data_IF_253247391657
#
_entry.id   IF_253247391657
#
_cell.length_a   1.000
_cell.length_b   1.000
_cell.length_c   1.000
_cell.angle_alpha   90.00
_cell.angle_beta   90.00
_cell.angle_gamma   90.00
#
_symmetry.space_group_name_H-M   'P 1'
#
loop_
_entity.id
_entity.type
_entity.pdbx_description
1 polymer ?
#
# COMPACT_ATOMS: atom_id res chain seq x y z
N UNK A 1 64.19 -67.80 5.22
CA UNK A 1 63.30 -69.02 5.24
C UNK A 1 62.06 -68.45 4.82
N UNK A 2 61.86 -68.41 2.91
CA UNK A 2 60.70 -67.85 2.56
C UNK A 2 60.82 -69.25 1.82
N UNK A 3 59.11 -69.44 2.35
CA UNK A 3 57.79 -70.48 1.29
C UNK A 3 56.89 -70.20 1.45
N UNK A 4 56.00 -68.81 0.27
CA UNK A 4 55.12 -69.73 -0.76
C UNK A 4 54.02 -70.18 -0.11
N UNK A 5 53.03 -69.99 -0.50
CA UNK A 5 51.72 -70.61 -1.31
C UNK A 5 50.85 -69.59 -1.94
N UNK A 6 50.71 -69.51 -2.84
CA UNK A 6 49.83 -70.63 -4.03
C UNK A 6 48.58 -70.43 -4.12
N UNK A 7 47.78 -69.60 -5.64
CA UNK A 7 46.81 -69.75 -5.90
C UNK A 7 46.16 -70.49 -5.71
N UNK A 8 44.60 -70.23 -5.35
CA UNK A 8 43.46 -71.41 -6.01
C UNK A 8 42.33 -70.64 -6.27
N UNK A 9 41.95 -70.95 -7.51
CA UNK A 9 40.53 -70.86 -8.30
C UNK A 9 39.58 -71.73 -8.38
N UNK A 10 38.55 -71.22 -8.41
CA UNK A 10 37.18 -72.31 -8.72
C UNK A 10 36.10 -73.03 -7.90
N UNK A 11 35.19 -73.06 -7.95
CA UNK A 11 34.11 -73.53 -8.42
C UNK A 11 33.00 -73.60 -8.31
N UNK A 12 32.15 -73.25 -8.74
CA UNK A 12 30.40 -72.97 -9.12
C UNK A 12 29.72 -74.48 -9.04
N UNK A 13 29.70 -74.92 -8.17
CA UNK A 13 28.74 -76.24 -8.04
C UNK A 13 27.45 -75.85 -7.26
N UNK A 14 26.27 -75.09 -7.93
CA UNK A 14 25.21 -74.95 -6.84
C UNK A 14 24.41 -76.44 -7.52
N UNK A 15 24.52 -76.94 -6.66
CA UNK A 15 23.71 -78.24 -6.28
C UNK A 15 24.02 -79.65 -5.48
N UNK A 16 22.97 -79.84 -4.81
CA UNK A 16 22.69 -80.92 -3.93
C UNK A 16 23.72 -80.54 -2.13
N UNK A 17 23.26 -79.43 -1.54
CA UNK A 17 23.77 -79.29 -0.44
C UNK A 17 23.01 -78.79 0.69
N UNK A 18 21.29 -79.14 0.65
CA UNK A 18 19.97 -78.59 0.92
C UNK A 18 19.90 -80.03 2.12
N UNK A 19 20.25 -81.42 2.10
CA UNK A 19 20.12 -82.44 3.13
C UNK A 19 21.02 -82.57 4.06
N UNK A 20 22.28 -82.17 4.10
CA UNK A 20 23.43 -81.85 4.43
C UNK A 20 23.94 -80.93 5.05
N UNK A 21 22.81 -79.81 5.46
CA UNK A 21 23.43 -78.84 6.12
C UNK A 21 23.03 -78.98 7.69
N UNK A 22 24.32 -78.66 8.11
CA UNK A 22 24.63 -78.66 9.65
C UNK A 22 24.26 -77.13 10.11
N UNK A 23 23.57 -76.43 10.80
CA UNK A 23 22.66 -75.57 11.49
C UNK A 23 23.66 -75.62 12.36
N UNK A 24 24.61 -74.96 12.00
CA UNK A 24 25.72 -73.88 13.02
C UNK A 24 26.02 -72.57 13.48
N UNK A 25 26.05 -71.96 13.93
CA UNK A 25 26.06 -70.47 13.89
C UNK A 25 27.66 -70.44 12.95
N UNK A 26 27.00 -69.51 11.62
CA UNK A 26 28.55 -68.87 10.92
C UNK A 26 29.24 -67.97 11.87
N UNK A 27 30.64 -68.54 11.71
CA UNK A 27 31.30 -67.54 12.33
C UNK A 27 32.07 -66.32 11.05
N UNK A 28 32.34 -65.36 11.91
CA UNK A 28 32.62 -64.06 10.32
C UNK A 28 31.94 -63.43 10.08
N UNK A 29 30.42 -63.59 10.72
CA UNK A 29 29.81 -62.52 10.12
C UNK A 29 29.52 -61.25 10.97
N UNK A 30 29.55 -60.26 9.81
CA UNK A 30 29.66 -58.40 10.53
C UNK A 30 28.39 -58.95 11.77
N UNK A 31 28.42 -58.08 12.41
CA UNK A 31 27.20 -57.74 13.39
C UNK A 31 26.14 -57.06 12.55
N UNK A 32 24.81 -57.45 13.16
CA UNK A 32 23.32 -57.00 12.73
C UNK A 32 23.29 -55.62 12.38
N UNK A 33 23.65 -54.86 13.87
CA UNK A 33 23.83 -53.44 13.85
C UNK A 33 25.26 -53.05 14.36
N UNK A 34 25.56 -51.94 13.21
CA UNK A 34 26.45 -50.98 13.71
C UNK A 34 26.19 -49.91 14.41
N UNK A 35 26.99 -49.20 15.56
CA UNK A 35 26.65 -47.38 15.75
C UNK A 35 26.95 -46.94 15.08
N UNK A 36 25.86 -45.82 14.84
CA UNK A 36 25.90 -45.20 13.53
C UNK A 36 27.19 -43.88 13.95
N UNK A 37 27.58 -43.93 15.34
CA UNK A 37 28.86 -42.71 15.54
C UNK A 37 30.02 -43.35 14.87
N UNK A 38 30.14 -44.72 14.35
CA UNK A 38 31.37 -45.28 14.26
C UNK A 38 31.37 -45.40 12.70
N UNK A 39 30.35 -45.30 11.64
CA UNK A 39 30.05 -44.81 10.66
C UNK A 39 30.34 -43.48 9.88
N UNK A 40 31.67 -43.52 9.36
CA UNK A 40 31.77 -41.96 8.61
C UNK A 40 30.26 -41.55 7.67
N UNK A 41 30.10 -40.72 7.74
CA UNK A 41 28.97 -40.11 6.85
C UNK A 41 29.34 -39.69 5.26
N UNK A 42 28.72 -40.25 4.60
CA UNK A 42 28.94 -39.29 3.14
C UNK A 42 28.53 -38.26 3.02
N UNK A 43 29.11 -37.77 2.05
CA UNK A 43 29.01 -36.14 1.41
C UNK A 43 27.94 -36.06 0.67
N UNK A 44 26.49 -35.65 1.33
CA UNK A 44 25.39 -35.39 0.72
C UNK A 44 24.78 -34.21 0.46
N UNK A 45 24.44 -33.59 -0.98
CA UNK A 45 24.31 -32.21 -1.25
C UNK A 45 22.64 -31.73 -0.54
N UNK A 46 21.69 -32.97 -0.64
CA UNK A 46 20.34 -32.52 0.12
C UNK A 46 20.08 -34.18 0.11
N UNK A 47 18.44 -33.52 1.41
CA UNK A 47 17.85 -34.73 1.30
C UNK A 47 16.49 -34.98 0.33
N UNK A 48 15.68 -35.66 -0.09
CA UNK A 48 14.69 -35.81 -0.61
C UNK A 48 13.61 -36.76 0.10
N UNK A 49 11.83 -36.71 0.13
CA UNK A 49 11.25 -37.24 0.11
C UNK A 49 10.63 -37.35 -0.88
N UNK A 50 9.54 -38.44 -0.96
CA UNK A 50 8.40 -38.99 -1.90
C UNK A 50 7.31 -39.22 -1.03
N UNK A 51 6.30 -38.91 -1.14
CA UNK A 51 5.40 -39.21 -0.64
C UNK A 51 3.53 -39.17 -1.14
N UNK A 52 2.55 -39.42 -0.68
CA UNK A 52 1.36 -39.31 -0.87
C UNK A 52 0.80 -38.13 -0.08
N UNK A 53 0.63 -36.95 -0.74
CA UNK A 53 0.15 -35.34 -0.32
C UNK A 53 -1.10 -35.83 0.84
N UNK A 54 -0.80 -35.48 1.74
CA UNK A 54 -1.48 -35.19 2.93
C UNK A 54 -1.07 -34.22 3.60
N UNK A 55 -2.33 -33.18 4.65
CA UNK A 55 -2.15 -32.05 5.35
C UNK A 55 -0.95 -32.59 6.66
N UNK A 56 -1.01 -33.69 6.94
CA UNK A 56 -0.10 -34.01 8.42
C UNK A 56 1.46 -34.07 7.58
N UNK A 57 1.29 -35.19 6.69
CA UNK A 57 2.29 -35.28 6.58
C UNK A 57 2.94 -34.19 5.38
N UNK A 58 2.67 -33.45 4.88
CA UNK A 58 2.72 -31.73 4.38
C UNK A 58 3.89 -31.43 5.41
N UNK A 59 2.75 -30.62 6.88
CA UNK A 59 3.09 -29.99 8.05
C UNK A 59 4.57 -30.90 8.44
N UNK A 60 4.59 -32.23 8.50
CA UNK A 60 5.95 -32.56 8.93
C UNK A 60 7.16 -32.46 8.31
N UNK A 61 6.76 -32.76 7.44
CA UNK A 61 8.14 -32.21 6.47
C UNK A 61 8.48 -30.80 5.78
N UNK A 62 7.62 -30.23 6.20
CA UNK A 62 7.13 -28.26 6.25
C UNK A 62 7.99 -28.10 7.59
N UNK A 63 8.22 -28.40 8.35
CA UNK A 63 8.65 -28.29 10.06
C UNK A 63 9.50 -28.92 10.17
N UNK A 64 10.48 -29.74 9.41
CA UNK A 64 11.71 -30.39 9.33
C UNK A 64 12.52 -29.53 8.18
N UNK A 65 11.57 -28.23 7.50
CA UNK A 65 12.77 -27.81 6.76
C UNK A 65 12.89 -28.13 5.44
N UNK A 66 12.25 -29.04 4.54
CA UNK A 66 11.56 -29.87 3.32
C UNK A 66 11.08 -28.17 2.86
N UNK A 67 11.25 -28.14 1.63
CA UNK A 67 10.50 -27.15 0.77
C UNK A 67 9.77 -27.75 -0.31
N UNK A 68 8.76 -27.90 -0.80
CA UNK A 68 8.29 -28.60 -2.36
C UNK A 68 8.53 -27.93 -3.74
N UNK A 69 9.13 -29.42 -4.48
CA UNK A 69 9.25 -29.13 -5.69
C UNK A 69 8.68 -29.27 -7.24
N UNK A 70 7.87 -30.26 -6.61
CA UNK A 70 6.90 -31.46 -7.39
C UNK A 70 5.46 -31.99 -7.12
N UNK A 71 5.03 -31.49 -7.11
CA UNK A 71 3.74 -32.15 -6.92
C UNK A 71 2.92 -33.17 -8.42
N UNK A 72 2.78 -34.37 -8.32
CA UNK A 72 1.94 -35.20 -9.61
C UNK A 72 0.58 -34.49 -9.70
N UNK A 73 -0.03 -34.21 -10.73
CA UNK A 73 -1.34 -33.71 -11.22
C UNK A 73 -2.08 -35.18 -11.17
N UNK A 74 -2.30 -36.04 -11.71
CA UNK A 74 -3.06 -37.49 -11.76
C UNK A 74 -2.67 -37.96 -9.79
N UNK A 75 -3.47 -37.69 -9.37
CA UNK A 75 -3.71 -38.67 -8.25
C UNK A 75 -3.34 -40.18 -7.94
N UNK A 76 -2.69 -40.85 -7.56
CA UNK A 76 -3.09 -42.35 -7.16
C UNK A 76 -3.85 -43.43 -7.27
N UNK A 77 -3.93 -44.24 -8.31
CA UNK A 77 -5.17 -45.08 -8.22
C UNK A 77 -5.79 -45.85 -7.03
N UNK A 78 -4.62 -46.05 -6.17
CA UNK A 78 -5.14 -46.82 -5.04
C UNK A 78 -4.98 -46.13 -3.54
N UNK A 79 -4.61 -45.10 -3.23
CA UNK A 79 -4.29 -43.84 -2.14
C UNK A 79 -5.43 -42.56 -2.76
N UNK A 80 -5.77 -42.52 -4.02
CA UNK A 80 -6.42 -41.17 -4.00
C UNK A 80 -5.34 -39.82 -3.97
N UNK A 81 -4.35 -40.00 -3.67
CA UNK A 81 -3.56 -38.91 -3.26
C UNK A 81 -2.56 -38.34 -4.49
N UNK A 82 -2.11 -37.37 -4.26
CA UNK A 82 -0.93 -36.58 -5.16
C UNK A 82 0.18 -37.11 -4.38
N UNK A 83 1.32 -37.60 -5.58
CA UNK A 83 2.83 -37.76 -5.35
C UNK A 83 3.42 -36.44 -4.98
N UNK A 84 3.82 -35.95 -3.90
CA UNK A 84 4.30 -34.67 -3.36
C UNK A 84 6.27 -35.50 -3.29
N UNK A 85 6.71 -34.45 -3.61
CA UNK A 85 8.42 -34.04 -3.85
C UNK A 85 9.02 -32.76 -3.34
N UNK A 86 9.63 -33.22 -1.82
CA UNK A 86 9.89 -32.17 -1.04
C UNK A 86 11.86 -32.03 -0.77
N UNK A 87 12.45 -31.28 -0.79
CA UNK A 87 14.00 -31.36 -0.70
C UNK A 87 14.33 -30.73 0.33
N UNK A 88 15.34 -31.06 1.37
CA UNK A 88 16.13 -30.41 2.32
C UNK A 88 17.79 -29.83 1.55
N UNK A 89 17.92 -28.99 1.05
CA UNK A 89 19.33 -28.45 0.84
C UNK A 89 20.12 -28.59 2.27
N UNK A 90 21.46 -29.67 1.97
CA UNK A 90 22.64 -29.93 3.33
C UNK A 90 23.76 -28.91 3.09
N UNK A 91 24.03 -28.34 3.68
CA UNK A 91 25.59 -27.75 3.53
C UNK A 91 26.81 -28.71 3.43
N UNK A 92 27.07 -28.04 2.16
CA UNK A 92 28.14 -29.30 1.63
C UNK A 92 29.17 -28.04 1.29
N UNK A 93 30.86 -28.80 1.02
CA UNK A 93 31.45 -27.65 0.96
C UNK A 93 32.56 -27.35 -0.51
N UNK A 94 31.34 -28.21 -1.05
CA UNK A 94 31.14 -27.87 -2.83
C UNK A 94 30.51 -27.00 -3.12
N UNK A 95 29.81 -26.60 -2.28
CA UNK A 95 28.28 -25.77 -2.97
C UNK A 95 28.39 -24.93 -1.68
N UNK A 96 28.30 -23.85 -2.55
CA UNK A 96 28.17 -22.46 -1.45
C UNK A 96 26.88 -22.04 -1.03
N UNK A 97 26.46 -22.43 0.17
CA UNK A 97 25.20 -22.29 0.98
C UNK A 97 24.32 -22.84 0.39
N UNK A 98 23.06 -22.98 0.80
CA UNK A 98 21.53 -23.52 0.45
C UNK A 98 20.70 -23.06 -0.40
N UNK A 99 20.94 -21.37 -0.88
CA UNK A 99 19.91 -20.39 -1.27
C UNK A 99 19.41 -21.05 -2.57
N UNK A 100 20.31 -22.20 -3.38
CA UNK A 100 20.03 -22.92 -4.86
C UNK A 100 18.71 -23.34 -4.77
N UNK A 101 17.94 -23.87 -3.27
CA UNK A 101 16.78 -24.32 -3.21
C UNK A 101 15.88 -23.22 -3.89
N UNK A 102 15.98 -22.43 -3.17
CA UNK A 102 15.03 -21.02 -3.10
C UNK A 102 13.64 -21.28 -4.65
N UNK A 103 15.11 -20.40 -5.57
CA UNK A 103 14.76 -20.46 -7.02
C UNK A 103 14.10 -21.42 -7.62
N UNK A 104 13.94 -22.65 -6.94
CA UNK A 104 13.41 -23.87 -7.63
C UNK A 104 11.56 -24.14 -7.00
N UNK A 105 11.91 -23.47 -5.34
CA UNK A 105 10.70 -23.54 -4.59
C UNK A 105 9.42 -22.51 -5.19
N UNK A 106 10.35 -21.38 -5.51
CA UNK A 106 9.57 -19.97 -6.17
C UNK A 106 8.55 -20.36 -7.62
N UNK A 107 9.78 -21.32 -8.19
CA UNK A 107 9.57 -21.27 -9.22
C UNK A 107 8.16 -22.66 -9.31
N UNK A 108 8.14 -23.72 -8.52
CA UNK A 108 6.86 -24.79 -8.17
C UNK A 108 5.60 -23.89 -7.66
N UNK A 109 6.09 -22.57 -6.66
CA UNK A 109 4.65 -22.00 -6.46
C UNK A 109 4.21 -21.38 -7.01
N UNK A 110 4.74 -21.04 -8.11
CA UNK A 110 4.04 -20.47 -9.85
C UNK A 110 3.39 -21.57 -10.79
N UNK A 111 4.08 -22.33 -10.58
CA UNK A 111 3.63 -23.25 -11.33
C UNK A 111 2.22 -23.86 -11.04
N UNK A 112 2.13 -24.19 -9.73
CA UNK A 112 1.10 -24.80 -8.24
C UNK A 112 -0.05 -23.68 -8.65
N UNK A 113 0.19 -21.97 -8.44
CA UNK A 113 -0.83 -21.80 -8.63
C UNK A 113 -1.49 -21.66 -9.38
N UNK A 114 -1.05 -21.97 -10.76
CA UNK A 114 -1.41 -22.04 -12.33
C UNK A 114 -2.54 -23.07 -12.17
N UNK A 115 -1.72 -24.48 -11.55
CA UNK A 115 -2.53 -26.20 -11.43
C UNK A 115 -3.98 -25.79 -10.62
N UNK A 116 -3.98 -24.70 -9.81
CA UNK A 116 -4.78 -25.00 -8.58
C UNK A 116 -6.37 -25.14 -9.24
N UNK A 117 -6.47 -24.61 -10.57
CA UNK A 117 -8.14 -24.37 -11.44
C UNK A 117 -8.25 -26.02 -12.11
N UNK A 118 -7.38 -26.44 -12.77
CA UNK A 118 -7.44 -27.61 -13.01
C UNK A 118 -6.94 -28.67 -11.78
N UNK A 119 -6.08 -29.53 -12.07
CA UNK A 119 -5.86 -31.03 -11.59
C UNK A 119 -5.96 -30.82 -9.86
N UNK A 120 -5.80 -29.61 -9.49
CA UNK A 120 -5.62 -29.20 -8.17
C UNK A 120 -6.99 -28.76 -7.69
N UNK A 121 -8.25 -28.66 -8.27
CA UNK A 121 -9.63 -27.91 -8.04
C UNK A 121 -9.76 -28.03 -6.60
N UNK A 122 -9.83 -29.24 -6.75
CA UNK A 122 -10.52 -30.02 -5.36
C UNK A 122 -9.77 -30.07 -4.57
N UNK A 123 -8.71 -29.83 -3.92
CA UNK A 123 -7.99 -29.36 -2.77
C UNK A 123 -8.19 -28.97 -1.43
N UNK A 124 -7.98 -29.40 -0.55
CA UNK A 124 -8.65 -28.77 0.39
C UNK A 124 -7.82 -27.30 0.34
N UNK A 125 -8.57 -26.35 0.32
CA UNK A 125 -8.05 -24.75 0.73
C UNK A 125 -6.84 -24.58 2.04
N UNK A 126 -6.99 -25.23 2.76
CA UNK A 126 -6.36 -25.41 4.11
C UNK A 126 -4.40 -25.75 3.30
N UNK A 127 -4.90 -27.15 2.54
CA UNK A 127 -3.80 -27.86 2.27
C UNK A 127 -2.92 -26.51 1.47
N UNK A 128 -3.75 -26.24 0.21
CA UNK A 128 -3.43 -25.16 -0.77
C UNK A 128 -2.61 -24.25 -0.03
N UNK A 129 -3.16 -23.49 1.02
CA UNK A 129 -2.38 -22.73 1.45
C UNK A 129 -1.35 -22.88 2.28
N UNK A 130 -1.04 -24.09 2.59
CA UNK A 130 0.29 -24.70 3.17
C UNK A 130 1.23 -24.77 1.96
N UNK A 131 0.52 -24.93 1.59
CA UNK A 131 1.82 -25.32 0.18
C UNK A 131 2.47 -24.14 -0.25
N UNK A 132 1.42 -23.07 -0.32
CA UNK A 132 1.72 -21.80 -0.89
C UNK A 132 2.63 -20.88 0.04
N UNK A 133 2.51 -21.27 1.31
CA UNK A 133 2.88 -20.18 2.57
C UNK A 133 2.73 -18.96 2.39
N UNK A 134 1.53 -18.38 1.80
CA UNK A 134 1.72 -16.67 1.93
C UNK A 134 1.87 -16.22 2.90
N UNK A 135 2.54 -15.14 2.77
CA UNK A 135 2.45 -13.91 3.70
C UNK A 135 0.80 -13.28 4.02
N UNK A 136 0.62 -13.45 5.09
CA UNK A 136 -0.88 -12.54 5.51
C UNK A 136 -1.14 -11.80 6.11
N UNK A 137 0.23 -11.39 6.58
CA UNK A 137 0.01 -10.34 7.75
C UNK A 137 1.47 -9.10 6.89
N UNK A 138 1.42 -8.41 6.70
CA UNK A 138 2.00 -7.18 6.43
C UNK A 138 2.19 -5.79 7.48
N UNK A 139 3.27 -5.42 7.35
CA UNK A 139 3.33 -4.12 8.26
C UNK A 139 3.27 -3.44 7.36
N UNK A 140 3.10 -1.77 8.03
CA UNK A 140 2.60 -0.53 7.18
C UNK A 140 3.75 0.09 6.38
N UNK A 141 4.94 0.11 6.17
CA UNK A 141 5.84 0.22 6.11
C UNK A 141 6.34 -0.79 4.78
N UNK A 142 5.86 -2.11 4.94
CA UNK A 142 5.75 -3.22 3.39
C UNK A 142 4.89 -2.56 2.68
N UNK A 143 3.64 -1.78 3.05
CA UNK A 143 2.37 -1.90 2.40
C UNK A 143 2.87 -0.60 1.43
N UNK A 144 3.43 0.85 1.93
CA UNK A 144 3.87 1.73 1.70
C UNK A 144 5.12 1.58 0.77
N UNK A 145 5.77 0.66 1.14
CA UNK A 145 7.06 0.31 0.10
C UNK A 145 6.60 -0.01 -1.42
N UNK A 146 5.22 -1.32 -1.28
CA UNK A 146 5.11 -1.53 -2.57
C UNK A 146 4.24 -0.61 -3.20
N UNK A 147 3.50 0.29 -2.40
CA UNK A 147 2.57 1.40 -2.97
C UNK A 147 3.73 2.34 -3.50
N UNK A 148 4.58 2.84 -3.43
CA UNK A 148 6.12 3.61 -3.65
C UNK A 148 6.62 3.00 -5.11
N UNK A 149 6.75 1.39 -5.32
CA UNK A 149 7.51 0.61 -6.01
C UNK A 149 6.53 1.07 -7.20
N UNK A 150 5.11 0.68 -7.25
CA UNK A 150 4.16 0.16 -7.87
C UNK A 150 3.77 -0.92 -8.69
N UNK A 151 2.26 -1.24 -7.70
CA UNK A 151 1.87 -2.45 -7.72
C UNK A 151 0.92 -3.13 -9.58
N UNK A 152 1.76 -3.38 -10.14
CA UNK A 152 1.33 -3.55 -11.55
C UNK A 152 0.77 -5.23 -11.61
N UNK A 153 -0.67 -5.28 -11.63
CA UNK A 153 -1.33 -6.86 -11.43
C UNK A 153 -1.67 -6.80 -13.09
N UNK A 154 -1.02 -7.86 -14.05
CA UNK A 154 -0.82 -8.30 -15.19
C UNK A 154 -2.28 -8.89 -15.35
N UNK A 155 -2.87 -8.56 -16.29
CA UNK A 155 -3.98 -9.50 -17.05
C UNK A 155 -3.50 -10.79 -18.07
N UNK A 156 -4.98 -11.42 -18.60
CA UNK A 156 -3.96 -12.51 -19.23
C UNK A 156 -3.86 -12.41 -20.55
N UNK A 157 -3.95 -11.04 -21.09
CA UNK A 157 -3.44 -10.30 -22.38
C UNK A 157 -1.77 -9.88 -21.83
N UNK A 158 -1.46 -9.90 -21.44
CA UNK A 158 -0.31 -8.85 -20.73
C UNK A 158 -0.68 -7.57 -20.21
N UNK A 159 -1.85 -7.11 -20.34
CA UNK A 159 -1.66 -5.88 -20.17
C UNK A 159 -1.92 -5.64 -18.57
N UNK A 160 -1.86 -3.88 -18.18
CA UNK A 160 -2.07 -4.15 -16.67
C UNK A 160 -3.32 -3.72 -16.25
N UNK A 161 -3.96 -3.80 -14.95
CA UNK A 161 -5.55 -3.41 -14.94
C UNK A 161 -6.20 -1.74 -15.42
N UNK A 162 -6.58 -2.16 -15.88
CA UNK A 162 -7.40 -0.84 -16.30
C UNK A 162 -8.14 0.17 -15.25
N UNK A 163 -8.59 1.61 -16.09
CA UNK A 163 -9.43 1.98 -15.37
C UNK A 163 -10.76 1.99 -15.05
N UNK A 164 -11.20 0.91 -15.83
CA UNK A 164 -12.76 0.06 -15.86
C UNK A 164 -12.48 -0.70 -14.87
N UNK A 165 -11.57 -1.48 -14.25
CA UNK A 165 -11.39 -2.80 -14.13
C UNK A 165 -11.72 -2.10 -12.62
N UNK A 166 -11.03 -1.06 -12.27
CA UNK A 166 -10.67 -0.64 -10.70
C UNK A 166 -11.86 0.03 -10.24
N UNK A 167 -12.36 0.58 -11.47
CA UNK A 167 -14.06 1.00 -11.56
C UNK A 167 -14.97 -0.38 -11.07
N UNK A 168 -15.15 -1.28 -11.59
CA UNK A 168 -15.59 -2.29 -11.21
C UNK A 168 -15.33 -2.74 -9.56
N UNK A 169 -14.05 -2.65 -9.54
CA UNK A 169 -13.46 -3.39 -8.36
C UNK A 169 -14.51 -2.44 -6.77
N UNK A 170 -14.05 -1.04 -7.66
CA UNK A 170 -14.57 -0.24 -6.68
C UNK A 170 -16.20 -0.28 -6.42
N UNK A 171 -16.60 -0.16 -7.63
CA UNK A 171 -18.00 -0.46 -7.57
C UNK A 171 -18.66 -2.04 -6.52
N UNK A 172 -18.32 -2.86 -6.63
CA UNK A 172 -18.25 -4.08 -5.72
C UNK A 172 -18.04 -4.06 -4.19
N UNK A 173 -16.57 -3.07 -3.93
CA UNK A 173 -16.47 -2.86 -2.84
C UNK A 173 -17.38 -1.88 -1.84
N UNK A 174 -17.89 -0.96 -2.41
CA UNK A 174 -19.04 -0.47 -2.21
C UNK A 174 -20.33 -0.87 -2.05
N UNK A 175 -21.00 -2.39 -2.60
CA UNK A 175 -21.53 -3.34 -2.44
C UNK A 175 -22.97 -2.50 -3.35
N UNK A 176 -22.18 -2.19 -4.41
CA UNK A 176 -23.52 -1.20 -5.51
C UNK A 176 -23.54 -2.63 -6.59
N UNK A 177 -23.06 -3.52 -6.79
CA UNK A 177 -22.79 -4.43 -7.59
C UNK A 177 -22.87 -5.74 -6.96
N UNK A 178 -23.06 -6.58 -7.56
CA UNK A 178 -23.05 -8.35 -7.43
C UNK A 178 -21.19 -9.11 -7.25
N UNK A 179 -20.85 -9.79 -7.20
CA UNK A 179 -19.60 -10.12 -7.27
C UNK A 179 -18.99 -11.01 -8.30
N UNK A 180 -20.18 -11.28 -9.36
CA UNK A 180 -20.20 -11.85 -11.20
C UNK A 180 -19.61 -10.86 -11.61
N UNK A 181 -19.65 -9.47 -11.68
CA UNK A 181 -18.99 -8.37 -12.31
C UNK A 181 -17.51 -7.97 -12.08
N UNK A 182 -16.95 -8.92 -11.21
CA UNK A 182 -15.39 -9.16 -11.07
C UNK A 182 -15.07 -10.46 -11.12
N UNK A 183 -15.29 -11.97 -11.12
CA UNK A 183 -15.00 -13.15 -11.18
C UNK A 183 -13.64 -12.72 -12.32
N UNK A 184 -13.50 -12.28 -13.44
CA UNK A 184 -12.32 -12.25 -14.19
C UNK A 184 -11.57 -12.08 -13.94
N UNK A 185 -11.34 -10.81 -12.96
CA UNK A 185 -10.43 -9.82 -11.87
C UNK A 185 -9.62 -10.96 -11.18
N UNK A 186 -10.77 -12.01 -10.76
CA UNK A 186 -10.11 -12.58 -9.48
C UNK A 186 -9.11 -13.32 -9.63
N UNK A 187 -8.78 -14.37 -10.49
CA UNK A 187 -7.66 -15.16 -10.93
C UNK A 187 -6.32 -13.90 -10.66
N UNK A 188 -6.67 -13.20 -11.20
CA UNK A 188 -5.09 -12.05 -11.07
C UNK A 188 -4.72 -11.46 -10.16
N UNK A 189 -6.07 -10.97 -9.46
CA UNK A 189 -5.68 -10.19 -7.94
C UNK A 189 -5.45 -11.33 -6.57
N UNK A 190 -6.00 -12.39 -7.14
CA UNK A 190 -5.79 -14.06 -5.79
C UNK A 190 -4.02 -14.39 -6.50
N UNK A 191 -3.29 -14.52 -7.68
CA UNK A 191 -2.11 -15.06 -7.58
C UNK A 191 -1.32 -13.96 -7.27
N UNK A 192 -1.16 -12.36 -7.40
CA UNK A 192 -0.55 -11.57 -7.48
C UNK A 192 -0.16 -11.45 -5.65
N UNK A 193 -1.54 -11.70 -5.04
CA UNK A 193 -1.64 -11.64 -3.64
C UNK A 193 -1.21 -12.87 -2.92
N UNK A 194 -1.65 -14.17 -3.49
CA UNK A 194 -0.99 -15.20 -2.63
C UNK A 194 1.17 -15.55 -2.93
N UNK A 195 1.33 -15.42 -4.13
CA UNK A 195 2.95 -14.87 -4.84
C UNK A 195 3.35 -13.92 -3.81
N UNK A 196 2.84 -12.69 -3.04
CA UNK A 196 3.28 -11.67 -2.14
C UNK A 196 3.87 -10.31 -2.84
N UNK A 197 3.00 -10.22 -4.23
CA UNK A 197 3.09 -9.30 -4.87
C UNK A 197 2.27 -7.86 -4.29
N UNK A 198 1.15 -8.22 -3.96
CA UNK A 198 0.25 -7.25 -3.85
C UNK A 198 0.26 -7.66 -1.97
N UNK A 199 0.83 -6.63 -1.20
CA UNK A 199 0.80 -6.77 0.24
C UNK A 199 -0.16 -5.86 1.07
N UNK A 200 -1.26 -7.00 1.46
CA UNK A 200 -2.42 -6.10 2.37
C UNK A 200 -2.71 -7.55 3.29
N UNK A 201 -2.96 -6.89 4.36
CA UNK A 201 -3.17 -7.88 5.16
C UNK A 201 -4.58 -8.22 5.71
N UNK A 202 -4.93 -9.87 5.27
CA UNK A 202 -5.87 -10.72 5.05
C UNK A 202 -5.98 -11.93 6.40
N UNK A 203 -7.29 -11.96 6.79
CA UNK A 203 -7.00 -13.13 7.49
C UNK A 203 -7.47 -14.87 7.07
N UNK A 204 -6.82 -15.58 7.75
CA UNK A 204 -6.86 -16.82 6.96
C UNK A 204 -8.05 -17.43 6.10
N UNK A 205 -9.08 -17.07 6.88
CA UNK A 205 -10.58 -17.51 6.25
C UNK A 205 -10.68 -16.67 4.76
N UNK A 206 -9.98 -15.09 5.06
CA UNK A 206 -10.03 -14.05 3.82
C UNK A 206 -9.37 -14.65 2.94
N UNK A 207 -8.27 -15.71 3.09
CA UNK A 207 -6.99 -15.87 2.32
C UNK A 207 -7.70 -17.20 1.50
N UNK A 208 -8.44 -18.22 2.03
CA UNK A 208 -8.88 -19.32 2.04
C UNK A 208 -9.91 -18.90 0.71
N UNK A 209 -10.86 -18.15 0.54
CA UNK A 209 -12.04 -17.82 0.05
C UNK A 209 -11.57 -16.93 -1.16
N UNK A 210 -10.56 -16.29 -0.97
CA UNK A 210 -9.61 -15.94 -2.41
C UNK A 210 -8.79 -16.60 -2.93
N UNK A 211 -8.46 -17.87 -2.46
CA UNK A 211 -7.89 -19.10 -3.27
C UNK A 211 -9.11 -19.84 -3.70
N UNK A 212 -10.35 -20.49 -3.15
CA UNK A 212 -11.18 -21.18 -3.74
C UNK A 212 -11.46 -20.63 -4.81
N UNK A 213 -12.34 -18.75 -4.62
CA UNK A 213 -13.15 -18.57 -5.43
C UNK A 213 -12.42 -18.15 -6.99
N UNK A 214 -11.10 -17.24 -6.64
CA UNK A 214 -10.05 -17.01 -7.27
C UNK A 214 -8.99 -17.91 -8.41
N UNK A 215 -7.88 -18.72 -7.16
CA UNK A 215 -7.56 -20.09 -8.20
C UNK A 215 -7.68 -20.99 -8.28
N UNK A 216 -8.75 -21.70 -7.38
CA UNK A 216 -9.72 -22.95 -7.94
C UNK A 216 -11.47 -22.92 -8.66
N UNK A 217 -11.28 -22.29 -8.91
CA UNK A 217 -12.63 -21.58 -9.45
C UNK A 217 -13.73 -22.04 -9.13
N UNK A 218 -13.97 -22.37 -7.37
CA UNK A 218 -14.51 -23.22 -6.88
C UNK A 218 -16.21 -22.09 -7.03
N UNK A 219 -17.33 -23.04 -7.05
CA UNK A 219 -19.05 -22.26 -6.70
C UNK A 219 -18.85 -22.00 -5.52
N UNK A 220 -19.70 -20.88 -4.74
CA UNK A 220 -19.80 -20.37 -3.61
C UNK A 220 -20.74 -21.43 -2.81
N UNK A 221 -21.65 -22.31 -3.33
CA UNK A 221 -21.44 -23.42 -2.97
C UNK A 221 -20.49 -24.18 -2.14
N UNK A 222 -19.31 -25.02 -2.80
CA UNK A 222 -18.39 -25.39 -2.37
C UNK A 222 -17.87 -25.01 -1.17
N UNK A 223 -17.68 -23.26 -1.47
CA UNK A 223 -17.13 -22.55 -0.93
C UNK A 223 -17.23 -23.12 0.67
N UNK A 224 -19.05 -22.28 0.85
CA UNK A 224 -19.38 -22.63 1.95
C UNK A 224 -19.59 -23.94 2.69
N UNK A 225 -19.61 -24.72 2.03
CA UNK A 225 -19.22 -26.56 2.74
C UNK A 225 -17.95 -26.61 3.17
N UNK A 226 -16.99 -26.03 1.97
CA UNK A 226 -15.50 -26.03 2.73
C UNK A 226 -15.14 -25.46 3.87
N UNK A 227 -15.76 -24.56 4.38
CA UNK A 227 -15.11 -23.66 5.63
C UNK A 227 -16.37 -23.51 6.20
N UNK A 228 -17.74 -24.25 6.71
CA UNK A 228 -19.08 -24.57 7.31
C UNK A 228 -19.30 -23.09 7.66
N UNK A 229 -19.25 -22.33 6.86
CA UNK A 229 -19.95 -20.67 6.57
C UNK A 229 -21.20 -20.25 6.05
N UNK A 230 -21.90 -19.78 6.34
CA UNK A 230 -23.35 -19.43 5.36
C UNK A 230 -22.81 -18.31 4.30
N UNK A 231 -23.51 -18.83 3.23
CA UNK A 231 -23.39 -17.61 2.01
C UNK A 231 -23.30 -15.79 2.36
N UNK A 232 -23.76 -15.46 3.29
CA UNK A 232 -23.56 -14.04 3.47
C UNK A 232 -21.77 -13.79 4.15
N UNK A 233 -21.99 -14.42 4.86
CA UNK A 233 -20.92 -14.56 5.73
C UNK A 233 -19.08 -14.87 4.54
N UNK A 234 -19.62 -15.77 3.80
CA UNK A 234 -18.46 -15.79 2.85
C UNK A 234 -18.20 -14.27 2.35
N UNK A 235 -19.55 -14.26 1.25
CA UNK A 235 -19.62 -12.63 0.65
C UNK A 235 -19.10 -11.57 1.14
N UNK A 236 -19.43 -11.63 2.95
CA UNK A 236 -18.76 -10.24 3.15
C UNK A 236 -17.79 -10.67 3.87
N UNK A 237 -16.93 -11.62 3.83
CA UNK A 237 -15.59 -11.62 4.35
C UNK A 237 -14.53 -11.80 2.77
N UNK A 238 -14.88 -11.92 1.95
CA UNK A 238 -14.71 -12.10 0.49
C UNK A 238 -14.76 -10.46 -0.17
N UNK A 239 -15.90 -9.79 0.09
CA UNK A 239 -16.15 -7.93 -0.17
C UNK A 239 -14.74 -7.37 0.94
N UNK A 240 -14.45 -7.65 2.33
CA UNK A 240 -13.59 -6.91 3.31
C UNK A 240 -12.10 -7.16 2.72
N UNK A 241 -12.41 -8.76 1.87
CA UNK A 241 -10.57 -8.84 1.45
C UNK A 241 -10.15 -7.93 -0.12
N UNK A 242 -11.52 -8.23 -0.85
CA UNK A 242 -11.56 -7.06 -2.12
C UNK A 242 -11.40 -5.85 -1.79
N UNK A 243 -11.38 -5.22 -0.94
CA UNK A 243 -11.72 -3.84 -0.31
C UNK A 243 -10.71 -3.07 0.19
N UNK A 244 -9.26 -3.92 0.41
CA UNK A 244 -7.96 -4.04 1.21
C UNK A 244 -7.35 -4.26 -0.03
N UNK A 245 -7.28 -5.43 -1.01
CA UNK A 245 -6.66 -5.17 -2.45
C UNK A 245 -6.94 -4.09 -3.62
N UNK A 246 -8.29 -3.41 -3.51
CA UNK A 246 -8.41 -2.48 -3.77
C UNK A 246 -7.76 -1.06 -2.97
N UNK A 247 -8.04 -1.33 -2.13
CA UNK A 247 -7.51 0.36 -1.39
C UNK A 247 -5.89 0.37 -1.48
N UNK A 248 -4.94 -0.65 -1.47
CA UNK A 248 -3.78 -1.12 -1.68
C UNK A 248 -3.56 -0.70 -3.61
N UNK A 249 -4.44 -1.14 -4.54
CA UNK A 249 -3.82 -0.90 -6.08
C UNK A 249 -4.46 0.39 -6.19
N UNK A 250 -5.47 0.89 -5.49
CA UNK A 250 -5.49 2.67 -5.99
C UNK A 250 -4.06 3.18 -5.23
N UNK A 251 -4.30 2.93 -4.36
CA UNK A 251 -2.87 3.94 -3.79
C UNK A 251 -1.50 3.55 -4.57
N UNK A 252 -1.30 2.86 -4.98
CA UNK A 252 -0.57 2.34 -5.69
C UNK A 252 -0.49 3.17 -6.92
N UNK A 253 -1.74 3.11 -8.10
CA UNK A 253 -2.00 4.17 -8.98
C UNK A 253 -1.92 5.02 -8.91
N UNK A 254 -2.26 6.31 -7.06
CA UNK A 254 -2.45 7.17 -6.98
C UNK A 254 -0.77 7.96 -6.96
N UNK A 255 -0.21 7.17 -6.25
CA UNK A 255 1.47 7.37 -5.96
C UNK A 255 2.19 7.02 -7.79
N UNK A 256 1.34 6.51 -8.27
CA UNK A 256 1.90 6.76 -10.08
C UNK A 256 2.22 7.86 -10.57
N UNK A 257 0.26 8.37 -10.16
CA UNK A 257 0.30 9.54 -11.11
C UNK A 257 0.83 10.80 -10.27
N UNK A 258 1.53 10.86 -8.82
CA UNK A 258 1.77 11.65 -7.91
C UNK A 258 3.48 11.89 -8.58
N UNK A 259 4.00 10.41 -8.93
CA UNK A 259 5.09 10.89 -9.74
C UNK A 259 5.30 11.49 -10.84
N UNK A 260 4.55 11.49 -11.71
CA UNK A 260 4.15 11.92 -13.28
C UNK A 260 3.84 13.28 -13.27
N UNK A 261 3.17 13.53 -11.92
CA UNK A 261 3.22 15.10 -11.66
C UNK A 261 4.44 16.13 -11.96
N UNK A 262 4.23 17.22 -12.84
CA UNK A 262 5.40 18.12 -12.45
C UNK A 262 5.74 18.20 -10.94
N UNK A 263 7.28 17.86 -10.51
CA UNK A 263 7.49 18.94 -8.84
C UNK A 263 6.72 20.17 -9.25
N UNK A 264 6.11 20.99 -7.99
CA UNK A 264 6.18 22.06 -7.97
C UNK A 264 7.32 22.83 -7.38
N UNK A 265 7.26 23.79 -8.92
CA UNK A 265 8.78 24.66 -8.72
C UNK A 265 8.51 24.91 -7.31
N UNK A 266 10.13 24.81 -6.48
CA UNK A 266 9.76 25.84 -5.23
C UNK A 266 9.54 27.23 -5.52
N UNK A 267 8.69 27.19 -4.94
CA UNK A 267 7.76 29.16 -5.03
C UNK A 267 9.21 29.80 -4.61
N UNK A 268 9.51 30.79 -5.17
CA UNK A 268 10.70 31.63 -4.96
C UNK A 268 10.20 32.28 -3.58
N UNK A 269 11.07 31.99 -2.54
CA UNK A 269 10.38 32.42 -1.18
C UNK A 269 9.94 33.71 -1.24
N UNK A 270 8.79 33.88 -1.24
CA UNK A 270 7.74 34.62 -0.97
C UNK A 270 8.67 35.75 0.43
N UNK A 271 9.14 36.89 -0.09
CA UNK A 271 9.82 37.79 0.83
C UNK A 271 8.87 38.92 1.23
N UNK A 272 8.81 39.05 2.09
CA UNK A 272 8.10 40.21 2.75
C UNK A 272 8.25 41.06 1.92
N UNK A 273 7.49 42.30 1.20
CA UNK A 273 8.12 43.40 1.03
C UNK A 273 8.79 44.59 1.80
N UNK A 274 9.64 45.20 1.18
CA UNK A 274 11.00 45.81 2.63
C UNK A 274 9.68 46.70 3.15
N UNK A 275 8.63 47.13 2.36
CA UNK A 275 7.57 48.49 2.97
C UNK A 275 6.18 47.75 2.72
N UNK A 276 5.71 47.94 4.12
CA UNK A 276 4.34 47.15 4.56
C UNK A 276 3.23 48.11 3.52
N UNK A 277 2.33 47.67 3.12
CA UNK A 277 1.73 48.12 2.37
C UNK A 277 0.26 49.31 2.99
N UNK A 278 0.25 48.82 4.32
CA UNK A 278 -0.04 50.13 5.08
C UNK A 278 0.76 51.26 5.30
N UNK A 279 2.15 51.32 5.55
CA UNK A 279 2.98 52.54 5.48
C UNK A 279 2.94 53.19 4.45
N UNK A 280 2.71 52.39 2.71
CA UNK A 280 2.74 52.82 1.63
C UNK A 280 1.02 53.87 1.14
N UNK A 281 0.38 53.28 1.72
CA UNK A 281 -1.16 54.32 1.75
C UNK A 281 -0.82 55.52 2.75
N UNK A 282 -0.54 55.48 4.05
CA UNK A 282 -0.16 56.21 4.97
C UNK A 282 0.37 57.26 4.31
N UNK A 283 1.86 57.10 3.35
CA UNK A 283 2.25 58.09 2.99
C UNK A 283 1.84 58.67 2.27
N UNK A 284 0.85 58.53 1.25
CA UNK A 284 0.42 58.71 0.12
C UNK A 284 -0.82 59.46 0.94
N UNK A 285 -1.78 59.15 1.65
CA UNK A 285 -2.43 59.66 2.02
C UNK A 285 -2.37 61.46 3.00
N UNK A 286 -1.10 60.58 3.65
CA UNK A 286 -0.40 62.46 3.59
C UNK A 286 -0.01 63.46 3.23
N UNK A 287 0.55 63.11 2.00
CA UNK A 287 0.46 63.54 0.99
C UNK A 287 -0.47 64.31 -0.21
N UNK A 288 -1.64 63.72 0.16
CA UNK A 288 -3.31 63.63 -0.20
C UNK A 288 -3.32 64.75 0.41
N UNK A 289 -3.53 64.96 2.19
CA UNK A 289 -3.70 65.68 3.20
C UNK A 289 -3.17 66.95 2.87
N UNK A 290 -2.18 67.03 2.51
CA UNK A 290 -0.82 68.33 2.21
C UNK A 290 -1.37 68.89 1.43
N UNK A 291 -2.15 68.44 0.42
CA UNK A 291 -2.38 68.87 -1.31
C UNK A 291 -3.79 69.59 -0.72
N UNK A 292 -4.45 69.02 -0.41
CA UNK A 292 -5.81 69.52 0.21
C UNK A 292 -6.12 70.69 1.25
N UNK A 293 -4.92 70.57 2.26
CA UNK A 293 -4.56 71.81 3.12
C UNK A 293 -3.96 73.15 2.21
N UNK A 294 -3.12 72.94 1.53
CA UNK A 294 -2.38 73.92 0.60
C UNK A 294 -3.84 74.72 -0.22
N UNK A 295 -4.68 73.55 -0.81
CA UNK A 295 -6.05 74.12 -1.79
C UNK A 295 -7.22 74.69 -0.90
N UNK A 296 -7.30 73.89 0.06
CA UNK A 296 -8.44 74.90 0.83
C UNK A 296 -8.60 75.59 2.30
N UNK A 297 -7.61 75.26 2.73
CA UNK A 297 -7.19 76.04 4.17
C UNK A 297 -5.98 77.22 3.72
N UNK A 298 -6.55 78.28 2.86
CA UNK A 298 -5.42 79.50 2.95
C UNK A 298 -5.87 80.04 3.78
N UNK A 299 -5.00 80.67 4.66
CA UNK A 299 -5.43 81.92 5.89
C UNK A 299 -5.93 82.97 5.53
N UNK A 300 -5.76 83.47 4.55
CA UNK A 300 -6.47 84.80 3.94
C UNK A 300 -7.89 84.64 4.22
N UNK A 301 -8.57 83.11 3.40
CA UNK A 301 -9.69 82.73 3.46
C UNK A 301 -10.65 82.59 4.61
N UNK A 302 -9.93 82.07 5.99
CA UNK A 302 -10.61 81.64 7.11
C UNK A 302 -10.66 82.85 7.46
N UNK A 303 -9.83 84.12 7.86
CA UNK A 303 -9.65 85.31 8.06
C UNK A 303 -11.60 85.97 7.77
N UNK A 304 -12.07 85.60 7.38
CA UNK A 304 -14.02 85.87 6.54
C UNK A 304 -14.31 85.25 7.96
N UNK A 305 -14.06 84.15 8.65
CA UNK A 305 -14.84 83.36 9.45
C UNK A 305 -14.39 83.00 10.72
N UNK A 306 -13.35 84.39 11.07
CA UNK A 306 -12.69 85.01 12.27
C UNK A 306 -14.22 85.50 12.91
N UNK A 307 -14.28 85.01 14.44
CA UNK A 307 -15.40 86.07 15.24
C UNK A 307 -14.90 86.70 16.07
N UNK A 308 -15.15 87.78 15.69
CA UNK A 308 -14.34 89.26 16.08
C UNK A 308 -15.33 89.66 17.59
N UNK A 309 -15.49 89.08 18.62
CA UNK A 309 -16.20 88.78 19.48
C UNK A 309 -14.61 89.00 20.52
N UNK A 310 -14.93 90.40 21.49
CA UNK A 310 -13.89 89.95 22.51
C UNK A 310 -14.51 89.06 24.07
N UNK A 311 -13.35 89.19 24.66
CA UNK A 311 -13.32 87.84 25.42
C UNK A 311 -14.65 87.68 26.44
N UNK A 312 -15.26 89.34 26.67
CA UNK A 312 -15.93 89.89 27.53
C UNK A 312 -17.55 89.83 27.39
N UNK A 313 -17.10 90.02 26.01
CA UNK A 313 -18.65 89.97 24.97
C UNK A 313 -19.30 87.95 25.20
N UNK A 314 -18.64 87.03 24.76
CA UNK A 314 -18.72 85.68 25.08
C UNK A 314 -18.89 85.29 26.39
N UNK A 315 -18.06 85.76 27.43
CA UNK A 315 -18.47 85.76 29.21
C UNK A 315 -20.03 85.99 29.20
N UNK A 316 -20.21 87.07 28.69
CA UNK A 316 -21.41 87.82 29.07
C UNK A 316 -22.92 86.90 28.10
N UNK A 317 -22.74 86.59 26.77
CA UNK A 317 -23.62 85.44 26.45
C UNK A 317 -23.78 84.40 26.71
N UNK A 318 -22.60 83.71 27.43
CA UNK A 318 -22.90 82.25 28.03
C UNK A 318 -23.06 82.25 29.73
N UNK A 319 -23.24 83.46 30.17
CA UNK A 319 -23.36 83.82 32.06
C UNK A 319 -22.19 83.24 32.66
N UNK A 320 -20.59 83.09 32.21
CA UNK A 320 -19.81 82.15 33.05
C UNK A 320 -20.15 81.09 33.09
N UNK A 321 -20.54 80.35 32.41
CA UNK A 321 -21.33 78.59 32.10
C UNK A 321 -20.99 77.76 31.08
N UNK A 322 -20.29 76.86 30.42
CA UNK A 322 -20.38 76.03 29.36
C UNK A 322 -21.23 75.88 28.54
N UNK A 323 -21.73 76.17 27.34
CA UNK A 323 -23.14 75.84 26.98
C UNK A 323 -23.33 74.61 26.67
N UNK A 324 -24.57 73.80 26.92
CA UNK A 324 -24.92 72.38 27.02
C UNK A 324 -24.80 72.23 25.12
N UNK A 325 -24.36 70.86 25.28
CA UNK A 325 -23.80 70.26 23.89
C UNK A 325 -25.22 70.74 22.93
N UNK A 326 -24.72 70.85 21.74
CA UNK A 326 -25.85 71.75 20.92
C UNK A 326 -26.75 72.85 20.85
N UNK A 327 -26.13 73.83 22.23
CA UNK A 327 -26.85 75.02 22.52
C UNK A 327 -26.01 75.98 21.58
N UNK A 328 -26.88 76.80 20.86
CA UNK A 328 -26.91 77.90 20.19
C UNK A 328 -26.90 79.19 21.28
N UNK A 329 -25.33 79.88 20.77
CA UNK A 329 -24.90 81.26 21.88
C UNK A 329 -24.57 81.97 20.47
N UNK A 330 -25.31 83.23 20.79
CA UNK A 330 -25.30 84.45 19.57
C UNK A 330 -25.00 85.69 20.10
N UNK A 331 -23.48 86.04 19.41
CA UNK A 331 -23.06 87.60 19.99
C UNK A 331 -23.07 88.60 18.77
N UNK A 332 -23.31 89.67 18.98
CA UNK A 332 -23.66 90.42 18.00
C UNK A 332 -21.57 90.89 17.86
N UNK A 333 -21.80 90.83 16.07
CA UNK A 333 -20.54 91.12 15.04
C UNK A 333 -20.46 92.26 15.06
N UNK A 334 -19.39 93.13 15.41
CA UNK A 334 -19.18 94.52 15.46
C UNK A 334 -18.31 94.30 14.30
N UNK A 335 -19.20 94.70 12.53
CA UNK A 335 -18.80 95.22 10.98
C UNK A 335 -18.83 96.25 11.02
N UNK A 336 -17.75 97.58 11.73
CA UNK A 336 -17.26 98.46 10.74
C UNK A 336 -16.38 98.50 9.81
N UNK A 337 -16.72 98.51 8.40
CA UNK A 337 -15.75 98.70 7.34
C UNK A 337 -15.64 97.34 6.57
N UNK A 338 -16.50 97.62 5.30
CA UNK A 338 -15.92 97.38 4.22
C UNK A 338 -17.34 97.37 2.99
N UNK A 339 -17.89 98.76 2.82
CA UNK A 339 -18.90 98.64 1.59
C UNK A 339 -17.96 99.00 0.65
N UNK A 340 -17.76 98.85 -0.58
CA UNK A 340 -17.57 99.02 -1.77
C UNK A 340 -17.05 98.03 -2.59
N UNK A 341 -18.37 97.83 -3.96
CA UNK A 341 -17.50 96.87 -5.43
C UNK A 341 -18.28 95.61 -5.46
N UNK A 342 -19.03 95.40 -6.43
CA UNK A 342 -20.15 96.62 -7.42
C UNK A 342 -21.45 96.18 -7.84
N UNK A 343 -22.48 96.80 -8.14
CA UNK A 343 -23.71 96.48 -8.60
C UNK A 343 -23.57 97.06 -9.84
N UNK A 344 -23.64 96.17 -10.90
CA UNK A 344 -24.10 96.84 -12.60
C UNK A 344 -24.15 95.56 -13.42
N UNK A 345 -25.49 95.30 -13.64
CA UNK A 345 -25.91 94.80 -14.86
C UNK A 345 -26.51 95.42 -15.56
N UNK A 346 -25.91 94.99 -16.98
CA UNK A 346 -26.50 95.88 -18.36
C UNK A 346 -26.09 95.25 -19.32
N UNK A 347 -26.91 94.14 -20.09
CA UNK A 347 -26.55 93.59 -20.89
C UNK A 347 -26.84 94.43 -22.46
N UNK A 348 -26.20 93.76 -23.46
CA UNK A 348 -26.81 93.95 -24.92
C UNK A 348 -25.92 92.54 -25.54
N UNK A 349 -25.98 91.68 -27.04
CA UNK A 349 -25.71 91.37 -28.21
C UNK A 349 -24.83 91.51 -28.51
N UNK A 350 -24.46 90.34 -29.69
CA UNK A 350 -23.80 90.20 -31.07
C UNK A 350 -22.03 89.86 -30.82
N UNK A 351 -22.25 88.30 -31.66
CA UNK A 351 -20.97 87.85 -31.89
C UNK A 351 -20.60 86.52 -32.10
#
# INVERSE_FOLDING_TARGET
EEEEDGEEAGDDKAGSRLLTEKMAPRSGLPPLLVNLSERKPERLHYLGVSYGLTQQLFNFWRRNGFEPLYLRQSASDTTGEYTCIMLHALHNPEVSGTQWLQPFAKDFKTRFTTLLAGAFRTMPAALALSILDPKLSFSEEETQRSVNEGAAIVRMDGKPLDAYDLKRLQAYSNNLVDYHLILDLLPHLASAYLLGHLPATLSYAQAAILLSLGLQHRELAEVEEALSLPSNQVLALFNKALRKLYSHLRAAKEAAVERSLPAPRAAPALAPHEVDVDAELDDAAAAVREQMRSKYLRAEELSQYAIGGGDEEFEAATGGKAPRAGGLVQVKSSKEGAAAAGAGAGGTAGG
#
